data_IF_147495670188
#
_entry.id   IF_147495670188
#
_cell.length_a   1.000
_cell.length_b   1.000
_cell.length_c   1.000
_cell.angle_alpha   90.00
_cell.angle_beta   90.00
_cell.angle_gamma   90.00
#
_symmetry.space_group_name_H-M   'P 1'
#
loop_
_entity.id
_entity.type
_entity.pdbx_description
1 polymer ?
#
# COMPACT_ATOMS: atom_id res chain seq x y z
N UNK A 1 -2.82 14.09 -5.85
CA UNK A 1 -2.90 13.40 -6.06
C UNK A 1 -3.19 12.99 -7.76
N UNK A 2 -2.46 12.44 -8.58
CA UNK A 2 -2.54 12.13 -9.87
C UNK A 2 -3.78 11.91 -10.67
N UNK A 3 -4.29 10.94 -9.88
CA UNK A 3 -6.30 10.83 -9.80
C UNK A 3 -7.54 11.42 -9.56
N UNK A 4 -6.49 11.97 -8.41
CA UNK A 4 -7.51 13.25 -6.98
C UNK A 4 -7.72 14.54 -7.76
N UNK A 5 -7.79 15.23 -8.03
CA UNK A 5 -8.13 16.67 -8.47
C UNK A 5 -8.56 17.32 -7.79
N UNK A 6 -8.38 18.41 -6.73
CA UNK A 6 -8.88 19.32 -6.14
C UNK A 6 -10.18 18.83 -4.83
N UNK A 7 -9.29 17.67 -4.69
CA UNK A 7 -9.98 16.97 -3.56
C UNK A 7 -9.06 17.61 -2.45
N UNK A 8 -9.03 18.42 -1.39
CA UNK A 8 -8.14 18.52 -0.13
C UNK A 8 -8.13 18.03 0.91
N UNK A 9 -7.28 17.49 1.18
CA UNK A 9 -6.74 16.44 2.51
C UNK A 9 -5.73 16.87 3.15
N UNK A 10 -6.02 16.41 4.35
CA UNK A 10 -4.95 17.03 5.50
C UNK A 10 -4.69 15.72 6.43
N UNK A 11 -4.24 14.64 6.35
CA UNK A 11 -3.68 13.38 7.98
C UNK A 11 -2.60 13.70 8.81
N UNK A 12 -2.72 13.93 9.91
CA UNK A 12 -1.70 13.55 10.93
C UNK A 12 -0.97 12.64 10.63
N UNK A 13 0.55 13.26 10.52
CA UNK A 13 1.28 11.64 10.14
C UNK A 13 1.68 11.09 11.26
N UNK A 14 2.90 10.45 11.58
CA UNK A 14 3.22 9.96 12.02
C UNK A 14 5.22 9.23 11.88
N UNK A 15 5.77 10.88 11.91
CA UNK A 15 7.16 10.71 11.38
C UNK A 15 8.07 9.72 12.22
N UNK A 16 8.11 9.81 13.34
CA UNK A 16 8.80 8.81 14.29
C UNK A 16 8.65 7.02 14.03
N UNK A 17 7.23 6.73 13.68
CA UNK A 17 7.13 5.65 13.55
C UNK A 17 7.57 5.30 11.74
N UNK A 18 7.34 6.30 10.86
CA UNK A 18 7.91 6.43 9.48
C UNK A 18 9.66 5.62 9.50
N UNK A 19 10.67 7.00 10.47
CA UNK A 19 12.03 7.14 10.46
C UNK A 19 11.76 4.90 11.38
N UNK A 20 11.42 4.93 12.21
CA UNK A 20 11.54 3.89 13.00
C UNK A 20 11.41 2.38 11.52
N UNK A 21 10.66 2.70 10.85
CA UNK A 21 10.58 1.68 9.82
C UNK A 21 11.61 1.32 9.12
N UNK A 22 11.83 2.42 8.77
CA UNK A 22 12.75 2.96 7.66
C UNK A 22 14.14 2.12 8.17
N UNK A 23 14.51 3.12 9.31
CA UNK A 23 15.67 2.85 9.99
C UNK A 23 15.58 0.51 9.78
N UNK A 24 14.62 -0.02 10.41
CA UNK A 24 14.78 -1.39 10.76
C UNK A 24 14.77 -2.30 9.50
N UNK A 25 14.01 -1.64 8.61
CA UNK A 25 14.38 -2.01 6.98
C UNK A 25 15.66 -2.53 6.40
N UNK A 26 15.70 -1.07 6.55
CA UNK A 26 17.49 -0.60 6.24
C UNK A 26 18.50 -1.77 6.40
N UNK A 27 18.38 -1.67 8.11
CA UNK A 27 19.51 -2.56 9.08
C UNK A 27 19.19 -3.92 8.87
N UNK A 28 17.67 -4.29 8.40
CA UNK A 28 17.43 -5.79 7.60
C UNK A 28 18.00 -5.81 6.56
N UNK A 29 18.27 -4.85 5.29
CA UNK A 29 19.18 -5.58 4.47
C UNK A 29 17.82 -4.94 2.91
N UNK A 30 16.57 -4.37 3.71
CA UNK A 30 15.69 -3.78 2.63
C UNK A 30 15.78 -2.24 2.75
N UNK A 31 16.58 -1.27 1.38
CA UNK A 31 16.79 -0.33 1.78
C UNK A 31 15.57 0.44 1.67
N UNK A 32 15.16 1.57 2.28
CA UNK A 32 14.19 2.40 2.95
C UNK A 32 14.28 3.40 3.50
N UNK A 33 13.65 4.87 2.46
CA UNK A 33 13.94 5.67 3.11
C UNK A 33 12.37 6.30 3.56
N UNK A 34 13.10 7.37 4.93
CA UNK A 34 11.54 7.76 5.58
C UNK A 34 11.67 9.07 4.74
N UNK A 35 10.74 9.97 4.26
CA UNK A 35 10.58 10.91 3.79
C UNK A 35 9.80 12.05 4.22
N UNK A 36 10.35 13.21 4.73
CA UNK A 36 9.60 14.54 5.68
C UNK A 36 9.31 15.49 5.09
N UNK A 37 8.81 15.61 3.45
CA UNK A 37 8.86 16.18 2.46
C UNK A 37 7.45 16.78 2.26
N UNK A 38 6.96 17.73 2.96
CA UNK A 38 5.61 18.27 3.14
C UNK A 38 4.89 18.72 1.79
N UNK A 39 5.62 18.53 0.69
CA UNK A 39 5.46 19.35 -1.19
C UNK A 39 4.97 17.93 -1.31
N UNK A 40 4.84 16.60 -0.64
CA UNK A 40 5.13 15.03 -1.32
C UNK A 40 3.88 14.72 -1.29
N UNK A 41 3.13 15.01 -2.43
CA UNK A 41 1.42 14.70 -2.23
C UNK A 41 1.13 13.05 -2.25
N UNK A 42 0.32 12.91 -1.41
CA UNK A 42 -0.21 11.15 -0.72
C UNK A 42 -1.06 10.81 -2.17
N UNK A 43 -0.73 9.64 -2.42
CA UNK A 43 -1.52 8.74 -3.67
C UNK A 43 -2.74 8.58 -3.02
N UNK A 44 -3.44 8.44 -3.86
CA UNK A 44 -4.76 7.66 -4.47
C UNK A 44 -5.09 6.45 -3.41
N UNK A 45 -3.78 5.38 -3.48
CA UNK A 45 -3.53 4.16 -2.44
C UNK A 45 -3.83 4.83 -0.79
N UNK A 46 -3.42 5.76 -0.55
CA UNK A 46 -3.82 6.34 0.76
C UNK A 46 -4.99 6.82 1.29
N UNK A 47 -5.06 8.08 0.10
CA UNK A 47 -6.26 9.09 0.46
C UNK A 47 -7.61 8.35 0.48
N UNK A 48 -7.86 7.25 -0.51
CA UNK A 48 -9.32 6.45 -0.85
C UNK A 48 -10.00 5.49 0.54
N UNK A 49 -8.90 5.22 1.00
CA UNK A 49 -8.93 4.32 2.51
C UNK A 49 -8.97 5.12 3.52
N UNK A 50 -8.29 6.48 3.73
CA UNK A 50 -8.52 7.39 4.99
C UNK A 50 -9.98 7.94 4.68
N UNK A 51 -10.22 8.16 3.66
CA UNK A 51 -11.44 8.52 3.15
C UNK A 51 -12.73 8.63 3.87
N UNK A 52 -12.49 6.78 4.34
CA UNK A 52 -13.44 5.97 4.53
C UNK A 52 -13.33 5.74 6.24
N UNK A 53 -12.48 5.17 6.61
CA UNK A 53 -11.84 4.61 7.37
C UNK A 53 -11.08 5.64 8.73
N UNK A 54 -10.94 6.99 8.01
CA UNK A 54 -9.99 7.86 8.89
C UNK A 54 -10.97 9.40 8.75
N UNK A 55 -11.67 9.27 8.38
CA UNK A 55 -12.87 10.39 7.45
C UNK A 55 -12.74 11.52 9.02
N UNK A 56 -12.83 11.14 10.53
CA UNK A 56 -12.49 12.17 10.86
C UNK A 56 -10.81 12.55 11.73
N UNK A 57 -9.88 11.66 10.65
CA UNK A 57 -8.76 12.35 11.06
C UNK A 57 -7.84 11.52 12.63
N UNK A 58 -8.63 11.09 13.14
CA UNK A 58 -8.32 10.58 14.59
C UNK A 58 -7.24 9.77 14.48
N UNK A 59 -7.07 8.94 13.52
CA UNK A 59 -5.37 8.31 13.44
C UNK A 59 -4.44 8.89 12.57
N UNK A 60 -2.99 8.63 13.24
CA UNK A 60 -1.72 9.03 12.34
C UNK A 60 -1.89 8.08 11.28
N UNK A 61 -1.29 8.48 10.23
CA UNK A 61 -0.67 7.71 8.64
C UNK A 61 0.52 7.83 8.74
N UNK A 62 0.92 6.61 8.39
CA UNK A 62 2.29 6.62 7.58
C UNK A 62 2.20 5.72 6.09
N UNK A 63 2.24 6.49 5.10
CA UNK A 63 2.19 5.81 3.82
C UNK A 63 3.27 5.27 3.59
N UNK A 64 3.01 4.02 3.01
CA UNK A 64 4.55 3.27 2.23
C UNK A 64 4.13 2.86 0.90
N UNK A 65 5.39 3.48 0.20
CA UNK A 65 5.13 3.30 -1.10
C UNK A 65 6.13 2.40 -1.53
N UNK A 66 5.42 1.30 -2.79
CA UNK A 66 6.80 0.38 -3.12
C UNK A 66 6.64 0.78 -4.60
N UNK A 67 7.55 0.61 -5.07
CA UNK A 67 8.08 0.92 -6.86
C UNK A 67 7.97 -0.61 -7.53
N UNK A 68 6.31 -1.17 -7.58
CA UNK A 68 6.85 -2.25 -7.82
C UNK A 68 6.90 -2.54 -9.29
N UNK A 69 7.79 -2.11 -10.05
CA UNK A 69 8.36 -2.49 -11.47
C UNK A 69 9.79 -2.52 -11.13
N UNK A 70 10.40 -2.47 -9.94
CA UNK A 70 11.62 -2.01 -9.73
C UNK A 70 12.19 -2.88 -8.52
N UNK A 71 11.17 -3.54 -7.52
CA UNK A 71 11.25 -4.36 -6.42
C UNK A 71 10.69 -6.10 -6.93
N UNK A 72 11.36 -7.47 -6.44
CA UNK A 72 10.17 -8.40 -6.49
C UNK A 72 9.75 -8.53 -5.61
N UNK A 73 9.07 -9.93 -5.42
CA UNK A 73 8.46 -10.33 -4.20
C UNK A 73 8.96 -10.39 -3.07
N UNK A 74 10.11 -10.60 -3.23
CA UNK A 74 11.06 -11.61 -1.83
C UNK A 74 11.58 -10.08 -0.83
N UNK A 75 11.31 -8.79 -1.79
CA UNK A 75 12.26 -7.26 -1.03
C UNK A 75 10.59 -7.51 -0.70
N UNK A 76 9.16 -7.67 -1.07
CA UNK A 76 8.59 -7.35 -0.81
C UNK A 76 7.76 -7.69 0.90
N UNK A 77 8.62 -9.05 1.03
CA UNK A 77 7.90 -9.88 2.07
C UNK A 77 9.12 -9.31 3.11
N UNK A 78 10.60 -9.19 2.68
CA UNK A 78 11.62 -9.03 3.25
C UNK A 78 11.35 -7.92 4.38
N UNK A 79 10.31 -6.81 3.68
CA UNK A 79 10.27 -5.51 4.12
C UNK A 79 8.62 -5.44 4.83
N UNK A 80 7.86 -6.65 4.67
CA UNK A 80 6.99 -6.54 5.94
C UNK A 80 7.35 -7.41 6.92
N UNK A 81 8.13 -8.38 6.88
CA UNK A 81 8.98 -8.78 8.21
C UNK A 81 9.55 -7.60 9.16
N UNK A 82 10.48 -6.79 8.32
CA UNK A 82 11.40 -5.78 8.67
C UNK A 82 9.79 -4.48 9.96
N UNK A 83 8.93 -4.45 8.90
CA UNK A 83 7.82 -3.70 9.44
C UNK A 83 7.26 -4.11 10.47
N UNK A 84 7.02 -5.62 10.59
CA UNK A 84 6.50 -6.33 11.93
C UNK A 84 7.26 -6.04 12.89
N UNK A 85 8.58 -6.29 12.78
CA UNK A 85 10.24 -5.96 13.55
C UNK A 85 9.72 -4.90 14.52
N UNK A 86 9.74 -3.60 13.27
CA UNK A 86 9.64 -2.46 13.67
C UNK A 86 8.53 -2.44 14.70
N UNK A 87 7.70 -2.68 14.36
CA UNK A 87 6.26 -2.55 15.37
C UNK A 87 6.42 -3.12 16.65
N UNK A 88 6.41 -4.69 16.47
CA UNK A 88 6.44 -5.46 17.82
C UNK A 88 7.36 -4.86 18.88
N UNK A 89 8.57 -4.47 18.32
CA UNK A 89 10.00 -4.92 19.01
C UNK A 89 10.28 -3.49 19.64
N UNK A 90 9.73 -2.35 19.06
CA UNK A 90 10.20 -0.88 19.48
C UNK A 90 9.00 0.03 19.18
N UNK A 91 7.89 -0.47 19.05
CA UNK A 91 6.73 0.55 19.09
C UNK A 91 5.44 0.31 19.50
N UNK A 92 5.62 1.35 20.77
CA UNK A 92 4.18 1.04 21.48
C UNK A 92 2.91 1.43 21.40
N UNK A 93 2.92 1.64 20.38
CA UNK A 93 1.49 1.87 20.37
C UNK A 93 0.87 0.85 19.24
N UNK A 94 -0.57 1.09 19.23
CA UNK A 94 -1.13 0.29 17.91
C UNK A 94 -1.19 0.27 16.90
N UNK A 95 -0.82 -0.09 15.51
CA UNK A 95 -0.75 -0.55 14.22
C UNK A 95 -1.73 -1.39 13.59
N UNK A 96 -2.42 -0.43 12.69
CA UNK A 96 -2.97 -0.98 11.45
C UNK A 96 -1.86 -1.10 10.33
N UNK A 97 -2.46 -2.25 9.67
CA UNK A 97 -1.88 -2.27 8.12
C UNK A 97 -2.90 -2.24 6.91
N UNK A 98 -3.33 -1.03 6.44
CA UNK A 98 -3.63 -1.33 5.71
C UNK A 98 -3.07 -1.52 3.85
N UNK A 99 -3.41 -2.69 3.31
CA UNK A 99 -2.85 -2.83 2.24
C UNK A 99 -3.68 -2.79 0.83
N UNK A 100 -3.36 -1.72 0.74
CA UNK A 100 -4.07 -0.99 -0.65
C UNK A 100 -4.01 -1.49 -1.90
N UNK A 101 -4.16 -2.03 -3.14
CA UNK A 101 -4.43 -2.76 -4.16
C UNK A 101 -5.09 -3.07 -4.94
N UNK A 102 -4.71 -3.88 -6.10
CA UNK A 102 -5.36 -4.35 -7.04
C UNK A 102 -4.71 -5.63 -7.35
N UNK A 103 -5.10 -6.87 -7.38
CA UNK A 103 -4.84 -8.40 -8.46
C UNK A 103 -4.68 -7.86 -9.92
N UNK A 104 -4.45 -8.69 -10.21
CA UNK A 104 -4.53 -8.19 -12.22
C UNK A 104 -4.65 -6.37 -12.31
N UNK A 105 -3.33 -6.16 -11.82
CA UNK A 105 -2.98 -4.55 -11.85
C UNK A 105 -2.86 -4.16 -13.41
N UNK A 106 -3.58 -4.27 -14.38
CA UNK A 106 -3.58 -4.00 -15.88
C UNK A 106 -4.18 -3.24 -16.31
N UNK A 107 -3.64 -2.00 -16.66
CA UNK A 107 -4.75 -0.76 -17.24
C UNK A 107 -5.19 -1.51 -18.80
N UNK A 108 -6.98 -1.71 -19.04
CA UNK A 108 -7.46 -1.46 -20.48
C UNK A 108 -7.26 -0.32 -20.78
N UNK A 109 -6.67 -0.26 -22.26
CA UNK A 109 -6.48 1.21 -23.17
C UNK A 109 -8.54 1.88 -23.01
N UNK A 110 -8.06 3.03 -22.72
CA UNK A 110 -9.26 3.97 -22.44
C UNK A 110 -10.06 4.24 -23.67
N UNK A 111 -10.30 3.35 -24.58
CA UNK A 111 -11.09 3.08 -25.67
C UNK A 111 -12.82 3.05 -25.62
N UNK A 112 -12.97 2.77 -24.41
CA UNK A 112 -14.48 2.11 -23.95
C UNK A 112 -14.49 2.01 -22.65
N UNK A 113 -14.71 3.20 -21.80
CA UNK A 113 -14.50 3.49 -19.89
C UNK A 113 -15.60 2.33 -19.45
N UNK A 114 -16.79 2.70 -20.39
CA UNK A 114 -18.01 2.34 -19.29
C UNK A 114 -18.08 0.10 -19.89
N UNK A 115 -17.66 -0.15 -21.19
CA UNK A 115 -17.46 -1.24 -21.57
C UNK A 115 -16.17 -2.07 -20.62
N UNK A 116 -15.69 -1.70 -20.64
CA UNK A 116 -14.03 -2.24 -20.01
C UNK A 116 -14.15 -2.43 -18.39
N UNK A 117 -15.30 -1.43 -17.64
CA UNK A 117 -15.33 -0.98 -16.15
C UNK A 117 -15.23 -2.29 -15.06
N UNK A 118 -15.72 -3.55 -15.71
CA UNK A 118 -16.30 -5.03 -15.21
C UNK A 118 -15.40 -5.80 -15.78
N UNK A 119 -14.35 -5.60 -17.07
CA UNK A 119 -14.27 -6.50 -17.70
C UNK A 119 -12.57 -6.69 -17.31
N UNK A 120 -12.05 -8.05 -16.91
CA UNK A 120 -10.67 -8.35 -17.03
C UNK A 120 -9.72 -8.08 -18.16
N UNK A 121 -8.91 -7.74 -18.42
CA UNK A 121 -8.17 -7.56 -19.58
C UNK A 121 -7.94 -9.13 -20.55
N UNK A 122 -8.02 -10.23 -20.22
CA UNK A 122 -7.76 -11.80 -20.20
C UNK A 122 -8.05 -12.68 -19.79
N UNK A 123 -8.06 -13.57 -19.71
CA UNK A 123 -8.60 -14.66 -19.38
C UNK A 123 -7.46 -15.31 -18.34
N UNK A 124 -6.29 -15.84 -18.23
CA UNK A 124 -5.39 -15.61 -17.54
C UNK A 124 -5.24 -14.84 -16.30
N UNK A 125 -5.61 -13.49 -16.26
CA UNK A 125 -5.25 -12.62 -15.01
C UNK A 125 -6.37 -13.35 -14.15
N UNK A 126 -8.13 -13.31 -14.69
CA UNK A 126 -8.95 -13.55 -14.03
C UNK A 126 -8.60 -15.19 -13.25
N UNK A 127 -8.09 -15.97 -13.98
CA UNK A 127 -7.38 -17.36 -13.10
C UNK A 127 -6.91 -17.20 -12.10
N UNK A 128 -5.99 -16.26 -12.25
CA UNK A 128 -4.76 -16.25 -11.19
C UNK A 128 -5.37 -15.35 -10.33
N UNK A 129 -6.32 -14.38 -10.50
CA UNK A 129 -7.10 -13.64 -9.69
C UNK A 129 -7.92 -14.46 -8.45
N UNK A 130 -8.62 -15.52 -9.11
CA UNK A 130 -9.42 -15.98 -8.83
C UNK A 130 -8.87 -17.36 -7.64
N UNK A 131 -7.73 -18.01 -8.43
CA UNK A 131 -6.51 -18.76 -7.68
C UNK A 131 -6.29 -18.17 -6.42
N UNK A 132 -5.45 -16.40 -6.01
CA UNK A 132 -5.06 -15.88 -5.12
C UNK A 132 -6.25 -15.91 -4.33
N UNK A 133 -7.79 -15.43 -4.47
CA UNK A 133 -8.49 -15.35 -3.57
C UNK A 133 -8.99 -16.78 -2.93
N UNK A 134 -8.99 -17.79 -3.73
CA UNK A 134 -9.29 -19.28 -2.91
C UNK A 134 -8.22 -19.48 -1.84
N UNK A 135 -7.25 -19.32 -2.16
CA UNK A 135 -5.94 -19.22 -1.62
C UNK A 135 -5.55 -18.30 -0.17
N UNK A 136 -6.11 -16.98 -0.57
CA UNK A 136 -6.58 -16.62 0.88
C UNK A 136 -7.88 -16.95 1.77
N UNK A 137 -8.73 -17.05 1.07
CA UNK A 137 -9.87 -18.18 1.81
C UNK A 137 -9.69 -19.46 2.12
N UNK A 138 -8.43 -20.11 1.84
CA UNK A 138 -7.74 -21.01 2.63
C UNK A 138 -6.86 -20.76 3.45
N UNK A 139 -6.43 -19.41 4.05
CA UNK A 139 -5.33 -18.74 4.96
C UNK A 139 -4.21 -19.10 4.56
N UNK A 140 -4.29 -19.08 3.22
CA UNK A 140 -2.18 -19.77 2.73
C UNK A 140 -2.22 -18.47 1.81
N UNK A 141 -1.00 -17.95 2.56
CA UNK A 141 -0.70 -16.60 2.27
C UNK A 141 0.90 -16.45 2.14
N UNK A 142 1.56 -17.58 1.61
CA UNK A 142 3.00 -17.65 1.22
C UNK A 142 3.08 -18.43 0.02
#
# INVERSE_FOLDING_TARGET
>A
PHFIRNLPYEYPGNPGLGELIAKTATDEGVFTRAHHDTTLDLEYGTLVPMRYMNADRHFKVVSVAAWCNWHDLDDSRRFGLALRHAIERHYDGTVAILASGSLSHRFNDNGSPEASIHAISDEFFRQVDLRVMQLWEQGDFA
#
